data_IF_597622120817
#
_entry.id   IF_597622120817
#
_cell.length_a   1.000
_cell.length_b   1.000
_cell.length_c   1.000
_cell.angle_alpha   90.00
_cell.angle_beta   90.00
_cell.angle_gamma   90.00
#
_symmetry.space_group_name_H-M   'P 1'
#
loop_
_entity.id
_entity.type
_entity.pdbx_description
1 polymer ?
#
# COMPACT_ATOMS: atom_id res chain seq x y z
N UNK A 1 14.92 -60.66 -28.63
CA UNK A 1 15.88 -60.03 -28.01
C UNK A 1 15.65 -58.40 -28.73
N UNK A 2 15.00 -58.30 -29.05
CA UNK A 2 14.58 -56.63 -29.61
C UNK A 2 13.59 -55.69 -29.17
N UNK A 3 12.80 -56.09 -28.45
CA UNK A 3 11.95 -55.53 -27.90
C UNK A 3 11.11 -55.37 -26.64
N UNK A 4 12.36 -55.49 -26.04
CA UNK A 4 12.40 -55.00 -24.22
C UNK A 4 13.47 -53.22 -24.23
N UNK A 5 13.73 -53.26 -25.00
CA UNK A 5 14.50 -52.36 -25.04
C UNK A 5 13.54 -50.64 -25.28
N UNK A 6 12.39 -50.96 -26.31
CA UNK A 6 11.75 -49.47 -26.82
C UNK A 6 10.96 -49.42 -24.97
N UNK A 7 10.51 -50.06 -24.28
CA UNK A 7 9.84 -49.26 -22.95
C UNK A 7 10.77 -48.70 -22.30
N UNK A 8 11.64 -49.42 -21.46
CA UNK A 8 12.39 -48.29 -20.45
C UNK A 8 12.89 -47.27 -21.04
N UNK A 9 13.16 -47.07 -22.65
CA UNK A 9 13.51 -45.44 -22.88
C UNK A 9 12.48 -44.47 -23.03
N UNK A 10 10.98 -44.84 -23.00
CA UNK A 10 9.50 -44.15 -22.53
C UNK A 10 9.10 -43.86 -21.35
N UNK A 11 9.65 -44.43 -20.52
CA UNK A 11 9.49 -44.25 -19.09
C UNK A 11 10.92 -43.38 -18.50
N UNK A 12 11.93 -43.68 -19.05
CA UNK A 12 12.33 -42.56 -18.42
C UNK A 12 12.09 -41.23 -19.39
N UNK A 13 11.78 -41.06 -20.46
CA UNK A 13 11.11 -39.54 -21.09
C UNK A 13 10.20 -39.31 -20.40
N UNK A 14 9.24 -39.62 -19.85
CA UNK A 14 7.98 -39.59 -18.93
C UNK A 14 8.45 -38.91 -17.70
N UNK A 15 9.71 -39.52 -16.92
CA UNK A 15 10.15 -39.17 -15.80
C UNK A 15 10.94 -37.74 -15.96
N UNK A 16 11.36 -37.56 -17.31
CA UNK A 16 12.17 -36.59 -16.87
C UNK A 16 11.48 -35.60 -17.87
N UNK A 17 10.24 -35.32 -17.82
CA UNK A 17 8.84 -34.74 -18.52
C UNK A 17 8.37 -34.27 -17.16
N UNK A 18 7.78 -35.34 -16.12
CA UNK A 18 7.22 -35.24 -14.89
C UNK A 18 8.30 -34.30 -14.16
N UNK A 19 9.49 -34.58 -14.17
CA UNK A 19 10.43 -33.81 -13.28
C UNK A 19 10.69 -31.90 -13.84
N UNK A 20 10.62 -31.71 -15.14
CA UNK A 20 10.58 -30.62 -15.65
C UNK A 20 9.70 -29.53 -15.32
N UNK A 21 8.02 -29.94 -15.23
CA UNK A 21 7.18 -29.75 -15.16
C UNK A 21 6.69 -29.41 -13.43
N UNK A 22 7.65 -29.90 -12.64
CA UNK A 22 7.84 -29.36 -11.27
C UNK A 22 8.96 -28.14 -10.76
N UNK A 23 9.25 -27.00 -11.81
CA UNK A 23 9.89 -26.07 -11.48
C UNK A 23 9.52 -24.97 -12.30
N UNK A 24 7.78 -25.04 -12.43
CA UNK A 24 7.32 -23.94 -12.18
C UNK A 24 6.61 -23.01 -10.83
N UNK A 25 7.69 -22.74 -10.58
CA UNK A 25 7.75 -22.18 -8.74
C UNK A 25 6.57 -21.25 -8.98
N UNK A 26 5.35 -20.87 -8.42
CA UNK A 26 4.58 -19.59 -8.42
C UNK A 26 5.57 -18.57 -8.17
N UNK A 27 5.97 -17.59 -9.00
CA UNK A 27 6.53 -16.62 -8.93
C UNK A 27 5.81 -15.35 -8.11
N UNK A 28 5.04 -15.80 -7.72
CA UNK A 28 3.66 -14.52 -6.76
C UNK A 28 4.35 -14.04 -5.87
N UNK A 29 3.44 -13.45 -4.94
CA UNK A 29 3.04 -13.32 -3.42
C UNK A 29 2.54 -14.28 -2.80
N UNK A 30 3.15 -14.28 -1.78
CA UNK A 30 3.10 -15.67 -0.51
C UNK A 30 2.02 -14.94 0.60
N UNK A 31 1.02 -15.41 0.68
CA UNK A 31 -0.12 -14.87 1.47
C UNK A 31 0.50 -16.15 3.28
N UNK A 32 0.53 -15.08 4.51
CA UNK A 32 0.82 -15.05 5.31
C UNK A 32 -0.47 -15.73 6.03
N UNK A 33 -0.62 -16.89 5.90
CA UNK A 33 -2.39 -16.94 6.86
C UNK A 33 -2.44 -16.70 8.37
N UNK A 34 -1.04 -17.51 8.79
CA UNK A 34 -1.17 -17.11 10.26
C UNK A 34 0.39 -16.88 10.92
N UNK A 35 0.96 -16.58 12.19
CA UNK A 35 2.34 -16.08 12.50
C UNK A 35 2.62 -14.74 12.16
N UNK A 36 3.58 -14.22 12.36
CA UNK A 36 4.18 -12.97 12.15
C UNK A 36 5.26 -12.83 11.27
N UNK A 37 5.67 -13.15 10.42
CA UNK A 37 6.82 -13.45 9.33
C UNK A 37 7.86 -12.43 9.43
N UNK A 38 8.76 -12.60 9.86
CA UNK A 38 10.00 -12.23 10.56
C UNK A 38 10.88 -11.09 9.02
N UNK A 39 10.21 -11.40 7.70
CA UNK A 39 11.20 -10.98 6.53
C UNK A 39 10.17 -10.40 5.93
N UNK A 40 10.24 -9.24 4.80
CA UNK A 40 9.07 -8.68 4.42
C UNK A 40 9.51 -9.21 2.90
N UNK A 41 10.82 -10.27 3.02
CA UNK A 41 10.97 -10.52 1.72
C UNK A 41 9.88 -12.02 1.76
N UNK A 42 9.65 -12.75 2.77
CA UNK A 42 8.51 -13.31 3.37
C UNK A 42 7.51 -13.81 2.54
N UNK A 43 7.04 -12.65 2.32
CA UNK A 43 5.75 -11.88 1.43
C UNK A 43 5.79 -12.07 0.39
N UNK A 44 7.06 -12.02 -0.27
CA UNK A 44 7.53 -12.00 -1.98
C UNK A 44 6.34 -10.76 -2.29
N UNK A 45 5.88 -9.49 -2.28
CA UNK A 45 5.13 -8.75 -2.42
C UNK A 45 6.04 -7.51 -3.45
N UNK A 46 7.08 -7.79 -2.97
CA UNK A 46 8.28 -6.34 -3.67
C UNK A 46 9.35 -7.15 -3.19
N UNK A 47 10.45 -6.79 -3.97
CA UNK A 47 11.55 -6.73 -3.06
C UNK A 47 13.10 -5.79 -3.94
N UNK A 48 14.05 -5.96 -3.57
CA UNK A 48 15.41 -5.12 -3.86
C UNK A 48 16.20 -5.80 -4.08
N UNK A 49 16.94 -4.94 -5.67
CA UNK A 49 18.25 -6.09 -6.02
C UNK A 49 18.92 -4.68 -6.67
N UNK A 50 20.31 -5.30 -7.18
CA UNK A 50 20.82 -3.92 -8.44
C UNK A 50 20.25 -2.60 -8.52
N UNK A 51 20.47 -1.84 -7.05
CA UNK A 51 19.74 -0.72 -7.33
C UNK A 51 18.22 -0.39 -7.08
N UNK A 52 17.60 -0.83 -7.29
CA UNK A 52 15.84 -1.10 -7.92
C UNK A 52 15.05 -1.43 -6.63
N UNK A 53 13.64 -1.13 -6.40
CA UNK A 53 12.51 -2.25 -6.15
C UNK A 53 12.10 -2.71 -6.99
N UNK A 54 11.35 -4.12 -6.93
CA UNK A 54 10.93 -4.56 -8.31
C UNK A 54 9.26 -5.23 -7.48
N UNK A 55 8.14 -5.09 -7.93
CA UNK A 55 7.12 -5.53 -7.37
C UNK A 55 6.90 -6.84 -8.15
N UNK A 56 6.03 -7.83 -7.28
CA UNK A 56 6.15 -9.42 -7.89
C UNK A 56 4.86 -8.99 -8.99
N UNK A 57 4.90 -10.36 -9.79
CA UNK A 57 3.45 -10.68 -10.56
C UNK A 57 2.67 -10.51 -10.13
N UNK A 58 1.38 -9.73 -10.48
CA UNK A 58 -0.02 -9.35 -9.68
C UNK A 58 -0.18 -8.54 -8.92
N UNK A 59 0.55 -8.22 -8.40
CA UNK A 59 0.83 -6.31 -7.22
C UNK A 59 0.56 -5.61 -7.80
N UNK A 60 -0.19 -4.85 -7.75
CA UNK A 60 -0.69 -3.77 -8.62
C UNK A 60 -0.50 -2.45 -7.82
N UNK A 61 0.34 -1.39 -8.13
CA UNK A 61 0.67 -0.37 -7.82
C UNK A 61 -0.44 0.81 -7.85
N UNK A 62 -0.80 1.91 -7.15
CA UNK A 62 -1.85 2.52 -6.63
C UNK A 62 -1.43 3.52 -5.74
N UNK A 63 -1.93 4.82 -5.88
CA UNK A 63 -1.69 6.34 -5.46
C UNK A 63 -3.00 7.08 -4.60
N UNK A 64 -3.05 7.84 -4.26
CA UNK A 64 -4.20 8.55 -3.78
C UNK A 64 -4.66 9.63 -3.80
N UNK A 65 -5.28 10.24 -4.76
CA UNK A 65 -5.70 12.19 -4.99
C UNK A 65 -5.05 13.03 -3.67
N UNK A 66 -5.29 12.49 -2.80
CA UNK A 66 -4.84 13.34 -1.05
C UNK A 66 -3.90 12.35 -0.22
N UNK A 67 -2.78 12.16 -0.14
CA UNK A 67 -2.11 11.21 0.52
C UNK A 67 -2.20 11.59 1.79
N UNK A 68 -2.13 10.72 2.51
CA UNK A 68 -1.57 10.47 4.30
C UNK A 68 -0.67 11.36 4.23
N UNK A 69 -0.39 12.58 4.87
CA UNK A 69 0.71 13.35 5.25
C UNK A 69 1.82 12.76 6.74
N UNK A 70 3.03 12.36 6.13
CA UNK A 70 4.25 11.66 7.13
C UNK A 70 5.38 12.08 7.15
N UNK A 71 5.40 13.24 7.31
CA UNK A 71 6.61 13.99 8.01
C UNK A 71 7.09 13.98 6.79
N UNK A 72 6.94 14.54 5.48
CA UNK A 72 7.47 14.76 4.14
C UNK A 72 7.88 13.66 3.47
N UNK A 73 7.95 11.70 4.85
CA UNK A 73 8.15 10.51 3.46
C UNK A 73 7.00 10.73 2.54
N UNK A 74 7.81 10.30 1.39
CA UNK A 74 7.37 9.62 0.06
C UNK A 74 6.35 8.03 0.31
N UNK A 75 5.68 7.99 -0.64
CA UNK A 75 5.31 6.64 -0.25
C UNK A 75 4.96 5.66 -1.56
N UNK A 76 5.30 4.66 -1.54
CA UNK A 76 4.65 3.36 -2.33
C UNK A 76 3.89 2.49 -2.20
N UNK A 77 2.70 2.18 -2.79
CA UNK A 77 1.44 1.88 -2.19
C UNK A 77 1.15 0.52 -3.12
N UNK A 78 0.91 -0.47 -2.58
CA UNK A 78 0.65 -1.74 -4.11
C UNK A 78 -0.05 -2.44 -2.93
N UNK A 79 -1.19 -3.43 -4.06
CA UNK A 79 -2.10 -4.05 -3.26
C UNK A 79 -2.33 -5.83 -3.83
N UNK A 80 -2.09 -6.88 -3.61
CA UNK A 80 -2.31 -7.96 -3.72
C UNK A 80 -3.81 -8.76 -3.42
N UNK A 81 -4.27 -9.24 -4.41
CA UNK A 81 -5.55 -10.26 -4.22
C UNK A 81 -5.05 -11.88 -4.64
N UNK A 82 -5.86 -12.18 -4.03
CA UNK A 82 -5.61 -13.96 -4.51
C UNK A 82 -6.46 -14.28 -5.77
N UNK A 83 -5.82 -14.59 -7.07
CA UNK A 83 -6.59 -15.00 -8.20
C UNK A 83 -8.18 -14.50 -8.28
N UNK A 84 -8.24 -14.90 -8.82
CA UNK A 84 -10.09 -14.65 -8.90
C UNK A 84 -11.05 -13.66 -8.23
N UNK A 85 -10.16 -13.28 -7.29
CA UNK A 85 -11.17 -13.08 -6.00
C UNK A 85 -11.26 -11.59 -5.79
N UNK A 86 -12.37 -10.52 -6.56
CA UNK A 86 -11.86 -9.49 -6.68
C UNK A 86 -12.49 -8.46 -5.49
N UNK A 87 -11.76 -7.18 -4.94
CA UNK A 87 -12.37 -6.69 -4.06
C UNK A 87 -13.72 -5.97 -4.40
N UNK A 88 -14.89 -5.96 -3.51
CA UNK A 88 -16.43 -5.14 -3.97
C UNK A 88 -16.22 -4.43 -3.53
N UNK A 89 -16.74 -3.10 -4.65
CA UNK A 89 -17.03 -2.12 -4.50
C UNK A 89 -17.85 -1.73 -3.54
N UNK A 90 -17.14 -0.27 -2.83
CA UNK A 90 -17.75 0.74 -2.11
C UNK A 90 -17.90 1.66 -2.36
N UNK A 91 -18.47 2.76 -2.28
CA UNK A 91 -18.71 4.36 -3.05
C UNK A 91 -18.10 5.04 -1.88
N UNK A 92 -18.99 4.76 -0.82
CA UNK A 92 -17.95 5.65 0.88
C UNK A 92 -17.16 4.86 1.69
N UNK A 93 -16.99 3.58 1.42
CA UNK A 93 -15.79 3.05 2.35
C UNK A 93 -14.53 2.55 1.89
N UNK A 94 -13.62 2.17 2.45
CA UNK A 94 -12.99 1.11 1.80
C UNK A 94 -14.00 -0.13 0.72
N UNK A 95 -12.63 -0.42 0.03
CA UNK A 95 -13.56 -1.54 -0.69
C UNK A 95 -13.63 -2.55 -0.04
N UNK A 96 -14.47 -3.97 -0.02
CA UNK A 96 -14.63 -4.99 0.91
C UNK A 96 -13.49 -6.19 0.41
N UNK A 97 -12.24 -6.06 0.33
CA UNK A 97 -11.63 -6.56 -0.19
C UNK A 97 -11.71 -8.50 0.53
N UNK A 98 -10.84 -9.81 0.03
CA UNK A 98 -11.33 -10.90 0.59
C UNK A 98 -10.27 -11.25 1.30
N UNK A 99 -10.56 -12.62 1.63
CA UNK A 99 -8.75 -13.07 2.61
C UNK A 99 -7.97 -13.70 1.86
N UNK A 100 -6.50 -13.42 2.06
CA UNK A 100 -5.90 -13.42 1.09
C UNK A 100 -4.94 -12.02 0.76
N UNK A 101 -5.66 -11.05 0.69
CA UNK A 101 -5.08 -9.98 0.50
C UNK A 101 -4.23 -9.16 1.37
N UNK A 102 -3.13 -8.70 0.16
CA UNK A 102 -2.29 -7.67 1.18
C UNK A 102 -1.91 -6.36 0.59
N UNK A 103 -2.05 -5.32 1.30
CA UNK A 103 -1.69 -3.84 0.87
C UNK A 103 -0.48 -3.46 1.72
N UNK A 104 0.41 -3.07 1.27
CA UNK A 104 1.92 -2.50 1.33
C UNK A 104 1.92 -0.69 1.15
N UNK A 105 2.63 -0.42 2.07
CA UNK A 105 3.22 0.91 2.24
C UNK A 105 4.77 1.30 2.54
N UNK A 106 4.97 1.49 1.67
CA UNK A 106 6.90 1.59 1.71
C UNK A 106 7.20 2.94 1.57
N UNK A 107 7.62 3.64 3.21
CA UNK A 107 7.95 4.92 3.30
C UNK A 107 9.55 5.02 2.81
N UNK A 108 9.73 6.56 1.80
CA UNK A 108 11.42 6.44 1.38
C UNK A 108 11.09 8.26 1.79
N UNK A 109 12.69 8.39 1.51
CA UNK A 109 13.11 9.74 1.62
C UNK A 109 14.27 9.87 0.23
N UNK A 110 14.45 10.81 -0.86
CA UNK A 110 15.70 11.26 -1.27
C UNK A 110 16.92 11.45 0.07
N UNK A 111 18.11 10.77 -0.55
CA UNK A 111 19.17 11.01 0.59
C UNK A 111 19.78 12.41 -0.14
N UNK A 112 20.68 12.75 0.77
CA UNK A 112 21.54 13.84 0.23
C UNK A 112 22.89 12.91 0.65
N UNK A 113 23.66 12.30 0.23
CA UNK A 113 24.74 11.20 -0.03
C UNK A 113 24.50 10.36 -0.05
N UNK A 114 25.54 9.43 -0.51
CA UNK A 114 25.64 7.97 -1.25
C UNK A 114 25.74 7.02 0.05
N UNK A 115 26.04 7.64 1.15
CA UNK A 115 26.16 6.26 2.49
C UNK A 115 25.04 6.89 3.28
N UNK A 116 24.70 6.05 4.03
CA UNK A 116 23.43 6.47 4.97
C UNK A 116 24.39 7.21 6.16
N UNK A 117 23.65 8.15 6.67
CA UNK A 117 24.32 9.37 7.66
C UNK A 117 23.44 10.07 8.40
N UNK A 118 21.70 9.54 8.02
CA UNK A 118 20.98 9.96 8.75
C UNK A 118 20.14 11.38 8.47
N UNK A 119 20.68 12.11 7.14
CA UNK A 119 20.41 13.19 6.43
C UNK A 119 19.56 12.67 5.06
N UNK A 120 18.69 13.06 4.88
CA UNK A 120 17.69 13.43 4.13
C UNK A 120 16.84 14.68 3.57
N UNK A 121 15.93 14.49 2.36
CA UNK A 121 15.73 16.10 1.59
C UNK A 121 14.38 15.49 1.25
N UNK A 122 13.63 16.56 0.99
CA UNK A 122 12.83 16.88 0.36
C UNK A 122 12.70 16.23 -1.19
N UNK A 123 11.73 15.41 -1.89
CA UNK A 123 11.89 15.49 -2.89
C UNK A 123 10.35 15.07 -4.05
N UNK A 124 10.65 15.06 -4.98
CA UNK A 124 9.83 14.53 -5.89
C UNK A 124 8.91 12.99 -5.75
N UNK A 125 7.69 13.03 -6.05
CA UNK A 125 7.07 11.25 -5.65
C UNK A 125 7.73 10.96 -6.83
N UNK A 126 8.21 9.52 -6.63
CA UNK A 126 8.82 7.90 -7.29
C UNK A 126 7.62 7.23 -7.71
N UNK A 127 7.16 6.74 -8.78
CA UNK A 127 6.77 5.78 -9.05
C UNK A 127 7.36 4.51 -9.59
N UNK A 128 6.10 3.29 -9.76
CA UNK A 128 6.47 2.38 -10.08
C UNK A 128 6.69 2.22 -11.80
N UNK A 129 7.60 2.35 -12.64
CA UNK A 129 7.26 2.03 -14.27
C UNK A 129 7.24 0.08 -14.63
N UNK A 130 6.62 -0.65 -15.21
CA UNK A 130 6.51 -2.12 -15.40
C UNK A 130 6.94 -3.02 -14.34
N UNK A 131 6.42 -2.16 -12.96
CA UNK A 131 6.66 -3.25 -12.02
C UNK A 131 8.03 -2.73 -11.28
N UNK A 132 9.03 -2.01 -11.66
CA UNK A 132 9.82 -1.41 -11.40
C UNK A 132 10.13 -0.01 -11.01
N UNK A 133 10.98 0.36 -9.98
CA UNK A 133 11.39 1.70 -9.21
C UNK A 133 12.56 1.50 -8.63
N UNK A 134 13.28 2.80 -9.62
CA UNK A 134 14.96 3.39 -9.21
C UNK A 134 14.80 3.54 -7.75
N UNK A 135 16.10 2.85 -6.57
CA UNK A 135 16.47 3.66 -5.42
C UNK A 135 17.97 4.65 -5.48
N UNK A 136 17.84 4.58 -6.22
CA UNK A 136 19.28 5.73 -6.90
C UNK A 136 18.94 7.16 -5.79
N UNK A 137 19.65 7.45 -4.85
CA UNK A 137 19.69 7.93 -3.58
C UNK A 137 18.47 8.07 -3.27
N UNK A 138 17.85 7.31 -3.05
CA UNK A 138 16.71 7.17 -2.13
C UNK A 138 16.70 6.07 -0.94
N UNK A 139 16.56 6.56 0.50
CA UNK A 139 16.45 5.67 1.45
C UNK A 139 14.87 5.09 1.73
N UNK A 140 14.81 3.58 1.46
CA UNK A 140 13.58 2.87 2.56
C UNK A 140 13.46 3.20 3.56
N UNK A 141 13.07 3.46 4.79
CA UNK A 141 12.67 3.50 6.03
C UNK A 141 12.13 2.40 6.13
N UNK A 142 10.46 2.67 6.08
CA UNK A 142 9.72 1.18 6.62
C UNK A 142 8.97 0.54 5.42
N UNK A 143 8.66 -0.49 5.53
CA UNK A 143 6.99 -0.67 4.79
C UNK A 143 6.27 -1.35 5.47
N UNK A 144 4.98 -0.94 5.42
CA UNK A 144 3.66 -1.32 6.52
C UNK A 144 2.74 -2.13 5.82
N UNK A 145 2.51 -3.50 6.25
CA UNK A 145 1.73 -4.62 5.56
C UNK A 145 0.16 -4.81 6.39
N UNK A 146 -0.71 -4.82 5.78
CA UNK A 146 -2.27 -4.89 6.18
C UNK A 146 -2.30 -6.31 5.41
N UNK A 147 -2.73 -7.18 6.01
CA UNK A 147 -3.05 -8.95 5.48
C UNK A 147 -4.29 -9.24 5.94
N UNK A 148 -5.26 -9.56 4.99
CA UNK A 148 -6.72 -9.64 5.15
C UNK A 148 -6.90 -11.47 5.78
N UNK A 149 -6.47 -11.85 6.57
CA UNK A 149 -6.81 -13.33 7.38
C UNK A 149 -8.36 -13.63 7.59
N UNK A 150 -8.61 -14.51 8.01
CA UNK A 150 -9.87 -15.34 8.06
C UNK A 150 -10.46 -14.56 9.16
N UNK A 151 -9.90 -14.31 10.17
CA UNK A 151 -10.19 -13.81 11.48
C UNK A 151 -10.34 -12.48 11.78
N UNK A 152 -9.64 -11.43 10.29
CA UNK A 152 -9.50 -10.07 10.29
C UNK A 152 -8.30 -9.54 9.72
N UNK A 153 -8.37 -7.94 9.12
CA UNK A 153 -7.16 -7.65 9.16
C UNK A 153 -5.98 -7.60 9.99
N UNK A 154 -4.56 -8.08 9.86
CA UNK A 154 -3.50 -7.62 10.81
C UNK A 154 -2.75 -6.04 10.23
N UNK A 155 -2.17 -5.63 11.12
CA UNK A 155 -1.34 -4.55 10.58
C UNK A 155 0.47 -4.76 11.03
N UNK A 156 1.47 -4.54 10.45
CA UNK A 156 2.54 -5.03 10.35
C UNK A 156 3.38 -4.53 10.22
N UNK A 157 4.61 -3.41 10.94
CA UNK A 157 5.56 -2.77 10.43
C UNK A 157 6.49 -3.34 10.41
N UNK A 158 7.38 -3.18 9.37
CA UNK A 158 8.88 -3.60 8.93
C UNK A 158 9.62 -2.37 8.64
N UNK A 159 11.03 -2.90 9.10
CA UNK A 159 12.09 -1.49 8.95
C UNK A 159 12.92 -2.24 7.94
N UNK A 160 13.65 -1.11 6.89
CA UNK A 160 14.64 -1.60 6.25
C UNK A 160 15.85 -1.69 6.57
N UNK A 161 16.69 -2.56 6.53
CA UNK A 161 18.38 -2.78 7.49
C UNK A 161 19.01 -1.82 6.25
N UNK A 162 20.25 -1.35 6.83
CA UNK A 162 21.09 -0.39 6.42
C UNK A 162 21.11 -1.23 4.97
N UNK A 163 21.79 -2.17 4.39
CA UNK A 163 22.18 -3.02 3.05
C UNK A 163 21.05 -2.83 2.05
N UNK A 164 19.81 -2.13 2.43
CA UNK A 164 18.32 -1.53 1.74
C UNK A 164 18.72 -2.85 1.04
N UNK A 165 18.43 -3.99 1.44
CA UNK A 165 18.32 -5.58 0.55
C UNK A 165 16.75 -6.20 1.03
N UNK A 166 16.12 -5.71 2.37
CA UNK A 166 15.22 -6.41 3.19
C UNK A 166 14.56 -5.73 4.62
N UNK A 167 13.75 -6.09 4.43
CA UNK A 167 13.06 -5.07 5.77
C UNK A 167 12.22 -6.39 6.77
N UNK A 168 12.88 -6.03 8.10
CA UNK A 168 12.63 -6.99 9.49
C UNK A 168 11.49 -6.05 10.30
N UNK A 169 10.43 -7.50 10.70
CA UNK A 169 9.51 -7.09 11.63
C UNK A 169 9.68 -5.96 12.92
N UNK A 170 9.16 -5.38 13.12
CA UNK A 170 9.59 -4.41 14.64
C UNK A 170 8.15 -4.24 15.19
N UNK A 171 7.64 -4.96 15.83
CA UNK A 171 6.16 -4.88 16.67
C UNK A 171 6.13 -4.04 17.09
N UNK A 172 6.97 -3.67 18.11
CA UNK A 172 7.21 -2.56 19.30
C UNK A 172 7.79 -1.28 18.03
N UNK A 173 7.67 -1.02 17.20
CA UNK A 173 8.39 -0.28 16.18
C UNK A 173 9.62 0.63 16.48
N UNK A 174 9.95 1.49 15.74
CA UNK A 174 11.19 1.82 15.93
C UNK A 174 11.43 3.66 15.78
N UNK A 175 12.44 4.04 16.19
CA UNK A 175 12.32 5.58 16.28
C UNK A 175 13.89 5.44 15.42
N UNK A 176 13.83 6.10 14.03
CA UNK A 176 15.17 6.86 13.29
C UNK A 176 15.41 8.00 13.35
N UNK A 177 16.38 8.37 14.00
CA UNK A 177 17.30 9.95 13.79
C UNK A 177 17.39 10.45 12.93
N UNK A 178 17.21 11.47 12.19
CA UNK A 178 16.94 11.99 10.95
C UNK A 178 16.95 13.58 11.08
N UNK A 179 17.91 14.20 9.66
CA UNK A 179 17.48 15.15 9.66
C UNK A 179 17.20 15.64 8.05
N UNK A 180 16.13 16.81 8.00
CA UNK A 180 15.49 16.89 7.02
C UNK A 180 16.12 18.02 6.11
N UNK A 181 17.01 17.85 5.43
CA UNK A 181 17.30 19.18 4.24
C UNK A 181 16.15 19.53 3.28
N UNK A 182 15.79 21.04 3.16
CA UNK A 182 14.74 21.82 2.93
C UNK A 182 15.71 22.38 1.48
N UNK A 183 14.58 22.50 0.52
CA UNK A 183 14.81 23.57 -0.68
C UNK A 183 15.79 24.97 -0.19
N UNK A 184 15.19 25.67 1.17
CA UNK A 184 15.62 26.45 1.27
C UNK A 184 16.48 27.37 2.34
N UNK A 185 17.45 25.62 2.17
CA UNK A 185 18.40 25.61 3.04
C UNK A 185 18.51 25.52 4.47
N UNK A 186 17.87 25.69 5.16
CA UNK A 186 16.50 25.15 6.30
C UNK A 186 17.52 23.29 6.52
N UNK A 187 17.67 23.02 7.81
CA UNK A 187 18.30 22.06 7.95
C UNK A 187 17.19 21.53 9.65
N UNK A 188 16.39 20.28 9.26
CA UNK A 188 15.69 19.88 10.83
C UNK A 188 16.01 18.85 11.22
N UNK A 189 17.06 18.32 12.53
CA UNK A 189 16.34 17.03 13.01
C UNK A 189 15.17 16.55 13.78
N UNK A 190 14.61 15.51 13.40
CA UNK A 190 13.26 15.10 13.91
C UNK A 190 13.87 13.26 13.83
N UNK A 191 12.63 12.97 15.29
CA UNK A 191 12.59 11.50 15.07
C UNK A 191 11.83 11.48 13.94
N UNK A 192 11.90 10.10 12.68
CA UNK A 192 11.30 9.55 12.13
C UNK A 192 10.47 8.55 12.90
N UNK A 193 9.22 7.97 13.55
CA UNK A 193 8.57 7.14 14.04
C UNK A 193 7.78 6.23 13.25
N UNK A 194 8.49 4.85 13.29
CA UNK A 194 7.78 3.73 13.12
C UNK A 194 6.77 3.48 14.08
N UNK A 195 5.39 3.32 13.97
CA UNK A 195 4.13 2.89 14.76
C UNK A 195 4.75 1.76 15.17
N UNK A 196 4.71 1.16 16.55
CA UNK A 196 3.78 -0.20 16.68
C UNK A 196 2.80 -1.01 16.54
N UNK A 197 3.11 -2.58 16.05
CA UNK A 197 1.81 -2.95 15.81
C UNK A 197 0.56 -2.64 16.13
N UNK A 198 0.25 -2.63 17.75
CA UNK A 198 -0.90 -1.93 18.44
C UNK A 198 -1.22 -0.19 17.90
N UNK A 199 -0.73 0.54 17.55
CA UNK A 199 -0.52 1.98 17.37
C UNK A 199 -1.23 1.58 15.72
N UNK A 200 -1.10 0.79 15.18
CA UNK A 200 -1.42 0.40 13.92
C UNK A 200 -3.25 0.78 13.87
N UNK A 201 -4.00 0.26 15.10
CA UNK A 201 -5.51 0.06 15.09
C UNK A 201 -5.90 1.52 15.64
N UNK A 202 -4.91 2.65 16.05
CA UNK A 202 -5.24 3.43 16.59
C UNK A 202 -5.80 4.42 15.10
N UNK A 203 -5.40 4.56 13.75
CA UNK A 203 -6.04 4.92 12.58
C UNK A 203 -6.97 4.17 11.52
N UNK A 204 -6.54 2.39 12.00
CA UNK A 204 -7.08 1.73 11.43
C UNK A 204 -8.05 1.02 11.92
N UNK A 205 -8.55 1.01 13.33
CA UNK A 205 -10.02 0.30 13.78
C UNK A 205 -11.08 1.83 13.94
N UNK A 206 -11.60 2.01 12.62
CA UNK A 206 -12.21 3.62 12.35
C UNK A 206 -13.70 3.18 13.06
N UNK A 207 -13.53 2.47 13.62
CA UNK A 207 -14.98 2.08 14.29
C UNK A 207 -14.74 1.64 15.73
N UNK A 208 -14.83 2.93 16.79
CA UNK A 208 -14.83 3.14 18.21
C UNK A 208 -15.58 1.78 18.86
N UNK A 209 -16.61 1.20 18.40
CA UNK A 209 -17.23 0.31 18.87
C UNK A 209 -16.63 -1.49 18.18
N UNK A 210 -16.38 -1.85 17.33
CA UNK A 210 -16.44 -2.95 16.38
C UNK A 210 -14.50 -3.11 16.85
N UNK A 211 -13.71 -2.01 17.11
CA UNK A 211 -12.26 -1.51 17.09
C UNK A 211 -11.51 -3.09 15.90
N UNK A 212 -12.22 -3.02 14.58
CA UNK A 212 -11.79 -3.66 13.85
C UNK A 212 -10.81 -2.98 13.18
N UNK A 213 -9.75 -4.03 12.23
CA UNK A 213 -8.80 -2.93 11.79
C UNK A 213 -9.51 -2.96 10.43
N UNK A 214 -9.29 -1.77 9.77
CA UNK A 214 -9.67 -1.66 8.21
C UNK A 214 -8.91 -1.01 7.27
N UNK A 215 -8.47 -1.21 5.82
CA UNK A 215 -7.38 -0.03 5.49
C UNK A 215 -8.40 1.13 4.92
N UNK A 216 -7.81 1.98 5.08
CA UNK A 216 -8.28 3.42 5.46
C UNK A 216 -7.80 4.19 4.26
N UNK A 217 -7.26 4.13 3.57
CA UNK A 217 -6.94 4.43 2.16
C UNK A 217 -7.51 4.19 0.51
N UNK A 218 -7.79 2.94 0.15
CA UNK A 218 -8.35 2.31 -0.46
C UNK A 218 -9.85 2.28 -0.53
N UNK A 219 -10.90 3.88 -0.93
CA UNK A 219 -12.01 4.45 -1.10
C UNK A 219 -12.08 5.13 -2.18
N UNK A 220 -13.21 4.80 -2.87
CA UNK A 220 -13.29 5.12 -4.55
C UNK A 220 -13.05 6.50 -4.61
N UNK A 221 -13.52 7.26 -3.38
CA UNK A 221 -13.17 8.98 -3.58
C UNK A 221 -11.48 9.41 -3.95
N UNK A 222 -11.20 8.71 -3.54
CA UNK A 222 -9.53 8.69 -3.18
C UNK A 222 -8.95 7.92 -4.39
N UNK A 223 -9.09 7.30 -5.14
CA UNK A 223 -8.51 6.31 -6.01
C UNK A 223 -9.24 7.40 -7.79
N UNK A 224 -10.79 7.92 -7.71
CA UNK A 224 -11.18 8.37 -8.45
C UNK A 224 -10.84 9.35 -9.20
N UNK A 225 -9.12 9.43 -9.90
CA UNK A 225 -8.54 10.15 -10.35
C UNK A 225 -7.69 9.66 -12.19
N UNK A 226 -6.67 10.15 -12.94
CA UNK A 226 -6.27 9.73 -13.29
C UNK A 226 -5.40 8.46 -12.78
N UNK A 227 -5.11 7.25 -13.62
CA UNK A 227 -3.75 6.93 -12.95
C UNK A 227 -2.54 7.13 -13.47
N UNK A 228 -1.46 7.10 -12.40
CA UNK A 228 -0.37 7.32 -12.38
C UNK A 228 0.72 6.07 -13.16
N UNK A 229 0.04 4.91 -13.53
CA UNK A 229 0.53 3.75 -13.33
C UNK A 229 0.09 3.61 -14.85
N UNK A 230 -1.26 3.73 -15.22
CA UNK A 230 -2.01 3.55 -16.58
C UNK A 230 -2.29 5.02 -17.34
N UNK A 231 -1.45 5.15 -18.14
CA UNK A 231 -1.62 6.37 -19.11
C UNK A 231 -2.74 6.78 -19.61
N UNK A 232 -3.45 7.42 -19.86
CA UNK A 232 -5.19 7.92 -20.25
C UNK A 232 -6.32 7.00 -19.69
N UNK A 233 -6.22 6.41 -18.03
CA UNK A 233 -7.16 5.85 -17.87
C UNK A 233 -7.64 6.48 -16.38
N UNK A 234 -8.55 6.50 -15.68
CA UNK A 234 -8.91 6.61 -14.72
C UNK A 234 -8.45 4.87 -13.84
N UNK A 235 -7.91 5.58 -12.39
CA UNK A 235 -7.23 4.59 -11.46
C UNK A 235 -8.73 3.33 -10.94
N UNK A 236 -9.34 3.77 -10.85
CA UNK A 236 -11.09 2.57 -10.47
C UNK A 236 -11.15 1.60 -11.53
N UNK A 237 -11.05 2.58 -12.99
CA UNK A 237 -11.41 1.75 -14.40
C UNK A 237 -10.56 0.48 -14.38
N UNK A 238 -8.83 1.54 -14.20
CA UNK A 238 -7.60 0.35 -14.09
C UNK A 238 -7.83 -0.59 -13.29
N UNK A 239 -8.79 -0.40 -12.08
CA UNK A 239 -8.91 -1.26 -11.31
C UNK A 239 -9.90 -2.57 -11.72
N UNK A 240 -11.09 -1.95 -12.36
CA UNK A 240 -12.19 -3.01 -12.82
C UNK A 240 -11.22 -3.47 -14.09
N UNK A 241 -10.64 -3.08 -14.75
CA UNK A 241 -9.88 -3.60 -16.28
C UNK A 241 -9.26 -4.90 -15.71
N UNK A 242 -8.50 -4.51 -14.31
CA UNK A 242 -7.15 -5.38 -14.02
C UNK A 242 -8.13 -6.50 -13.27
N UNK A 243 -9.74 -6.33 -13.12
CA UNK A 243 -10.25 -7.63 -12.63
C UNK A 243 -10.10 -7.41 -10.99
N UNK A 244 -9.66 -6.60 -10.18
CA UNK A 244 -9.43 -6.34 -9.05
C UNK A 244 -10.27 -5.56 -8.67
N UNK A 245 -10.72 -5.40 -9.18
CA UNK A 245 -12.26 -4.17 -8.43
C UNK A 245 -13.68 -4.97 -9.05
N UNK A 246 -14.34 -5.45 -8.96
CA UNK A 246 -15.96 -5.33 -8.87
C UNK A 246 -16.67 -4.86 -8.36
N UNK A 247 -18.31 -5.34 -8.30
CA UNK A 247 -19.56 -5.32 -7.88
C UNK A 247 -20.44 -4.33 -8.53
N UNK A 248 -21.01 -3.25 -7.82
CA UNK A 248 -21.78 -2.37 -8.97
C UNK A 248 -20.99 -0.98 -8.67
N UNK A 249 -20.22 -1.28 -9.72
CA UNK A 249 -19.58 -0.11 -10.15
C UNK A 249 -19.35 -0.50 -11.84
N UNK A 250 -20.06 0.49 -12.39
CA UNK A 250 -19.96 0.69 -13.83
C UNK A 250 -18.82 0.98 -14.06
N UNK A 251 -18.30 2.69 -13.80
CA UNK A 251 -17.45 2.73 -14.10
C UNK A 251 -16.88 4.81 -13.65
N UNK A 252 -15.97 5.04 -13.47
CA UNK A 252 -15.29 6.40 -12.39
C UNK A 252 -16.19 7.37 -12.63
N UNK A 253 -16.93 7.69 -13.90
CA UNK A 253 -17.37 8.92 -13.99
C UNK A 253 -18.44 9.10 -12.53
N UNK A 254 -19.39 7.46 -12.55
CA UNK A 254 -20.34 7.39 -11.77
C UNK A 254 -20.06 7.71 -10.17
N UNK A 255 -18.43 7.12 -10.05
CA UNK A 255 -18.03 7.11 -8.62
C UNK A 255 -17.50 8.48 -8.10
N UNK A 256 -17.85 8.42 -6.46
CA UNK A 256 -17.75 10.28 -5.85
C UNK A 256 -16.02 9.98 -5.98
N UNK A 257 -15.51 11.60 -5.99
CA UNK A 257 -14.16 11.78 -6.20
C UNK A 257 -14.01 13.18 -5.32
N UNK A 258 -12.85 13.13 -4.32
CA UNK A 258 -11.83 13.72 -3.94
C UNK A 258 -11.41 14.75 -4.76
N UNK A 259 -10.78 15.77 -4.08
CA UNK A 259 -10.15 16.98 -4.90
C UNK A 259 -8.45 16.12 -5.03
N UNK A 260 -7.67 16.94 -5.64
CA UNK A 260 -5.92 16.09 -6.07
C UNK A 260 -6.11 17.57 -5.15
N UNK A 261 -5.33 17.41 -3.89
CA UNK A 261 -4.48 18.46 -2.92
C UNK A 261 -4.28 19.67 -3.67
N UNK A 262 -2.81 18.89 -4.44
CA UNK A 262 -1.61 20.15 -4.97
C UNK A 262 -2.30 20.70 -6.43
N UNK A 263 -3.61 20.30 -7.06
CA UNK A 263 -4.31 20.55 -8.16
C UNK A 263 -5.36 22.38 -7.77
N UNK A 264 -4.24 23.43 -7.94
CA UNK A 264 -4.51 24.53 -7.85
C UNK A 264 -5.97 25.00 -8.84
N UNK A 265 -6.39 24.37 -9.32
CA UNK A 265 -7.80 24.76 -10.19
C UNK A 265 -8.88 24.34 -9.43
N UNK A 266 -8.73 23.34 -8.36
CA UNK A 266 -9.76 22.97 -7.86
C UNK A 266 -9.80 24.37 -6.53
N UNK A 267 -10.97 24.36 -5.85
CA UNK A 267 -11.48 25.16 -4.83
C UNK A 267 -10.81 24.56 -3.54
N UNK A 268 -10.14 25.46 -3.22
CA UNK A 268 -9.54 25.25 -1.53
C UNK A 268 -10.50 24.52 -0.73
N UNK A 269 -11.75 25.19 -0.84
CA UNK A 269 -12.43 24.36 0.08
C UNK A 269 -12.57 22.53 -0.54
N UNK A 270 -12.68 22.34 -1.67
CA UNK A 270 -12.66 21.13 -2.26
C UNK A 270 -10.83 20.37 -1.75
N UNK A 271 -10.35 21.02 -2.21
CA UNK A 271 -8.75 20.39 -1.42
C UNK A 271 -8.70 20.17 -0.29
N UNK A 272 -9.02 21.29 0.59
CA UNK A 272 -9.04 21.21 2.55
C UNK A 272 -10.05 19.95 3.01
N UNK A 273 -11.05 19.81 2.15
CA UNK A 273 -12.20 18.70 2.67
C UNK A 273 -11.28 16.92 2.36
N UNK A 274 -11.16 17.32 0.84
CA UNK A 274 -10.11 15.87 0.15
C UNK A 274 -8.85 15.56 1.43
N UNK A 275 -8.54 16.92 1.61
CA UNK A 275 -7.56 16.74 2.92
C UNK A 275 -7.49 15.96 4.22
N UNK A 276 -8.63 16.66 4.75
CA UNK A 276 -9.22 16.67 6.30
C UNK A 276 -9.65 15.24 5.51
N UNK A 277 -10.33 14.52 5.11
CA UNK A 277 -10.81 13.16 4.62
C UNK A 277 -9.34 11.99 4.58
N UNK A 278 -8.53 12.20 4.48
CA UNK A 278 -7.28 11.17 3.99
C UNK A 278 -6.73 11.50 5.03
N UNK A 279 -6.49 12.75 5.95
CA UNK A 279 -5.77 12.60 7.18
C UNK A 279 -6.50 12.82 8.66
N UNK A 280 -8.06 12.59 8.64
CA UNK A 280 -8.56 13.09 9.82
C UNK A 280 -10.17 12.25 10.17
N UNK A 281 -10.43 12.19 8.94
CA UNK A 281 -12.45 11.64 8.92
C UNK A 281 -12.30 10.34 9.50
N UNK A 282 -11.15 9.49 9.59
CA UNK A 282 -11.24 7.89 10.08
C UNK A 282 -11.10 7.94 11.82
N UNK A 283 -10.96 9.08 11.82
CA UNK A 283 -10.82 9.43 13.82
C UNK A 283 -12.39 9.90 13.87
N UNK A 284 -12.55 11.84 13.15
CA UNK A 284 -13.74 12.15 13.25
C UNK A 284 -14.60 12.32 12.27
N UNK A 285 -15.46 10.97 12.94
CA UNK A 285 -16.55 10.57 12.45
C UNK A 285 -17.86 10.39 13.46
N UNK A 286 -18.90 9.80 12.97
CA UNK A 286 -20.17 9.66 14.01
C UNK A 286 -19.59 8.18 14.66
N UNK A 287 -18.74 7.14 13.86
CA UNK A 287 -18.37 5.89 14.86
C UNK A 287 -17.32 6.09 15.39
N UNK A 288 -16.18 6.93 14.37
CA UNK A 288 -14.47 7.00 14.44
C UNK A 288 -13.97 7.22 16.52
N UNK A 289 -12.86 6.88 16.32
CA UNK A 289 -12.35 6.72 17.69
C UNK A 289 -12.73 8.38 18.68
N UNK A 290 -12.55 9.58 17.78
CA UNK A 290 -13.15 10.71 18.22
C UNK A 290 -14.70 10.78 18.34
N UNK A 291 -15.03 10.03 18.60
CA UNK A 291 -16.70 10.31 18.16
C UNK A 291 -17.57 11.20 19.35
N UNK A 292 -16.85 10.95 20.20
CA UNK A 292 -17.82 11.98 21.52
C UNK A 292 -16.54 13.43 21.68
N UNK A 293 -16.20 14.04 19.76
CA UNK A 293 -15.84 15.10 19.99
C UNK A 293 -16.60 16.05 19.46
N UNK A 294 -17.85 15.66 18.75
CA UNK A 294 -18.91 16.19 17.76
C UNK A 294 -18.23 16.32 16.69
N UNK A 295 -17.24 16.34 16.06
CA UNK A 295 -16.47 16.83 14.99
C UNK A 295 -16.33 15.57 14.18
N UNK A 296 -17.07 16.04 13.02
CA UNK A 296 -17.93 14.83 11.58
C UNK A 296 -16.87 15.67 10.63
N UNK A 297 -15.41 15.32 10.22
CA UNK A 297 -14.70 15.27 9.10
C UNK A 297 -15.02 14.78 7.77
N UNK A 298 -16.06 13.59 7.47
CA UNK A 298 -16.43 13.03 6.55
C UNK A 298 -16.85 13.90 5.21
N UNK A 299 -15.87 13.90 3.63
CA UNK A 299 -16.51 14.51 3.14
C UNK A 299 -17.97 14.65 2.77
N UNK A 300 -18.60 14.13 2.85
CA UNK A 300 -19.92 14.43 2.62
C UNK A 300 -21.22 15.10 4.02
N UNK A 301 -20.06 15.39 4.83
CA UNK A 301 -21.00 16.18 6.00
C UNK A 301 -20.94 17.85 5.11
N UNK A 302 -21.84 18.51 5.79
CA UNK A 302 -21.86 19.90 5.27
C UNK A 302 -21.46 20.69 6.28
N UNK A 303 -21.11 21.80 5.67
CA UNK A 303 -20.16 22.80 6.67
C UNK A 303 -20.74 23.51 7.63
N UNK A 304 -20.66 23.22 9.44
CA UNK A 304 -21.27 24.39 10.05
C UNK A 304 -21.41 23.39 11.19
N UNK A 305 -22.51 23.88 12.48
CA UNK A 305 -22.82 23.25 13.56
C UNK A 305 -23.68 21.86 13.30
N UNK A 306 -23.38 20.56 13.53
CA UNK A 306 -24.46 19.53 13.80
C UNK A 306 -25.82 20.23 14.44
N UNK A 307 -26.39 21.32 14.54
CA UNK A 307 -27.88 21.69 15.48
C UNK A 307 -28.46 20.83 15.52
N UNK A 308 -28.80 19.29 15.76
CA UNK A 308 -29.58 18.33 15.79
C UNK A 308 -30.11 17.71 14.21
#
# INVERSE_FOLDING_TARGET
MKTLFRHTAKISLALAALLLAACSEETGPVFQAEGFPEHLSDWRVLSTHDGVLELNKGVVPYDLATPLFSDYALKLRTVYLPKGEPAIYNAEDAFDFPVGTIITKTFFFPQTSAEWDGNVSYGEERTVHDGVMPLQGVRLIETRVLARREDGWIALPYVWNEDQTDAVLKRAGEVVPMTLHRPDGRAEAFPYLVPNANQCAGCHATNNTTRAIHPIGPKARNLNKPSTFAAGMNQLDEWRLLGILAGDFTNAAAAPKNAVWGDETASVDARARAYLDANCSHCHSDVGPADTSGLDLRPSVALGPKLG
#
